data_IF_697329697104
#
_entry.id   IF_697329697104
#
_cell.length_a   1.000
_cell.length_b   1.000
_cell.length_c   1.000
_cell.angle_alpha   90.00
_cell.angle_beta   90.00
_cell.angle_gamma   90.00
#
_symmetry.space_group_name_H-M   'P 1'
#
loop_
_entity.id
_entity.type
_entity.pdbx_description
1 polymer ?
#
# COMPACT_ATOMS: atom_id res chain seq x y z
N UNK A 1 6.71 -5.55 -16.35
CA UNK A 1 8.15 -5.24 -15.41
C UNK A 1 8.39 -6.17 -14.49
N UNK A 2 9.33 -6.68 -14.13
CA UNK A 2 9.55 -7.17 -12.95
C UNK A 2 9.13 -6.58 -11.36
N UNK A 3 8.69 -7.58 -10.54
CA UNK A 3 8.25 -6.53 -9.43
C UNK A 3 9.57 -6.69 -8.80
N UNK A 4 9.67 -6.21 -7.67
CA UNK A 4 10.67 -6.15 -6.64
C UNK A 4 9.72 -6.44 -5.17
N UNK A 5 10.41 -7.55 -4.30
CA UNK A 5 9.79 -8.01 -3.42
C UNK A 5 10.73 -8.18 -2.29
N UNK A 6 10.06 -7.75 -0.88
CA UNK A 6 11.27 -7.12 0.29
C UNK A 6 10.57 -8.38 0.90
N UNK A 7 11.16 -9.22 1.47
CA UNK A 7 11.39 -10.28 2.29
C UNK A 7 10.81 -11.23 2.50
N UNK A 8 9.11 -11.58 2.88
CA UNK A 8 8.29 -12.73 2.44
C UNK A 8 7.80 -12.54 1.30
N UNK A 9 7.56 -13.63 0.16
CA UNK A 9 7.06 -13.97 -1.04
C UNK A 9 5.48 -13.17 -0.87
N UNK A 10 4.65 -12.82 -1.54
CA UNK A 10 3.15 -12.58 -1.64
C UNK A 10 2.72 -14.20 -1.61
N UNK A 11 1.66 -14.49 -1.59
CA UNK A 11 0.98 -15.76 -1.93
C UNK A 11 -0.10 -15.18 -3.01
N UNK A 12 -0.46 -16.19 -4.07
CA UNK A 12 -1.02 -15.63 -4.99
C UNK A 12 -2.35 -14.89 -5.05
N UNK A 13 -3.37 -14.99 -3.91
CA UNK A 13 -4.83 -14.32 -3.73
C UNK A 13 -3.73 -13.11 -3.04
N UNK A 14 -2.96 -13.13 -2.98
CA UNK A 14 -1.67 -11.22 -2.06
C UNK A 14 -1.48 -10.51 -3.37
N UNK A 15 -1.41 -11.49 -4.36
CA UNK A 15 -0.64 -10.77 -5.90
C UNK A 15 -1.90 -10.51 -6.41
N UNK A 16 -2.68 -11.03 -7.02
CA UNK A 16 -4.09 -11.25 -7.55
C UNK A 16 -4.71 -9.71 -6.49
N UNK A 17 -4.61 -9.38 -5.21
CA UNK A 17 -5.12 -7.85 -4.66
C UNK A 17 -4.34 -6.92 -4.89
N UNK A 18 -2.85 -7.23 -4.97
CA UNK A 18 -1.95 -6.11 -5.28
C UNK A 18 -1.67 -5.61 -6.90
N UNK A 19 -2.36 -6.60 -7.35
CA UNK A 19 -2.28 -6.07 -9.12
C UNK A 19 -3.69 -5.45 -9.06
N UNK A 20 -4.96 -5.61 -8.52
CA UNK A 20 -6.02 -5.22 -8.55
C UNK A 20 -6.15 -3.52 -7.91
N UNK A 21 -5.49 -3.88 -6.75
CA UNK A 21 -5.11 -2.70 -5.80
C UNK A 21 -4.34 -1.47 -6.56
N UNK A 22 -3.30 -1.56 -7.00
CA UNK A 22 -2.31 -0.95 -7.86
C UNK A 22 -3.05 -0.30 -8.93
N UNK A 23 -3.63 -0.82 -9.59
CA UNK A 23 -4.67 -0.64 -10.68
C UNK A 23 -5.73 0.74 -10.54
N UNK A 24 -6.31 -0.12 -9.24
CA UNK A 24 -7.25 0.69 -8.89
C UNK A 24 -6.97 2.34 -7.75
N UNK A 25 -5.52 2.23 -7.20
CA UNK A 25 -5.18 3.15 -7.04
C UNK A 25 -4.52 4.32 -7.80
N UNK A 26 -3.93 3.73 -9.14
CA UNK A 26 -3.52 4.32 -10.09
C UNK A 26 -4.74 5.13 -10.77
N UNK A 27 -5.99 4.32 -10.56
CA UNK A 27 -7.05 5.45 -11.47
C UNK A 27 -7.83 6.40 -10.50
N UNK A 28 -7.44 6.32 -9.23
CA UNK A 28 -7.76 6.93 -8.47
C UNK A 28 -6.84 8.51 -8.11
N UNK A 29 -5.69 8.02 -8.38
CA UNK A 29 -5.03 9.31 -9.09
C UNK A 29 -5.30 10.08 -9.72
N UNK A 30 -5.14 9.32 -10.86
CA UNK A 30 -5.16 9.99 -12.15
C UNK A 30 -6.61 11.08 -12.08
N UNK A 31 -7.72 10.53 -10.98
CA UNK A 31 -8.72 11.86 -10.85
C UNK A 31 -8.34 12.52 -9.58
N UNK A 32 -7.19 12.64 -9.01
CA UNK A 32 -6.10 13.62 -8.01
C UNK A 32 -7.73 13.88 -6.83
N UNK A 33 -8.15 12.47 -6.65
CA UNK A 33 -8.80 12.44 -5.27
C UNK A 33 -7.84 11.71 -3.99
N UNK A 34 -7.07 10.97 -4.62
CA UNK A 34 -6.10 10.35 -3.12
C UNK A 34 -5.12 9.37 -4.29
N UNK A 35 -4.28 9.18 -3.22
CA UNK A 35 -2.85 7.67 -3.57
C UNK A 35 -3.19 6.26 -2.80
N UNK A 36 -3.97 6.49 -1.80
CA UNK A 36 -4.14 5.02 -1.50
C UNK A 36 -5.65 4.39 -1.44
N UNK A 37 -5.75 2.51 -1.31
CA UNK A 37 -6.77 1.66 -1.94
C UNK A 37 -6.62 0.72 -0.96
N UNK A 38 -7.30 0.08 -0.07
CA UNK A 38 -7.21 -1.36 0.81
C UNK A 38 -8.44 -1.96 0.07
N UNK A 39 -8.08 -2.99 -0.43
CA UNK A 39 -8.07 -3.94 -1.79
C UNK A 39 -8.65 -5.45 -0.68
N UNK A 40 -9.68 -6.36 -0.80
CA UNK A 40 -9.52 -7.96 -0.33
C UNK A 40 -10.44 -8.38 -1.25
N UNK A 41 -9.58 -9.72 -1.56
CA UNK A 41 -10.88 -10.81 -2.61
C UNK A 41 -11.17 -10.30 -4.09
N UNK A 42 -10.06 -8.84 -4.12
CA UNK A 42 -10.67 -8.36 -5.97
C UNK A 42 -11.58 -7.24 -5.63
N UNK A 43 -11.63 -6.62 -4.13
CA UNK A 43 -12.58 -5.62 -3.58
C UNK A 43 -12.61 -4.91 -3.03
N UNK A 44 -12.58 -3.46 -3.27
CA UNK A 44 -12.32 -2.28 -3.46
C UNK A 44 -12.94 -2.13 -1.34
N UNK A 45 -12.13 -1.69 -0.13
CA UNK A 45 -12.38 -1.98 1.46
C UNK A 45 -12.80 -0.24 1.25
N UNK A 46 -11.88 0.58 1.21
CA UNK A 46 -11.70 2.08 1.17
C UNK A 46 -10.76 2.56 0.19
N UNK A 47 -10.86 3.42 -0.40
CA UNK A 47 -10.13 4.50 -1.39
C UNK A 47 -10.48 5.94 -0.25
N UNK A 48 -8.52 6.44 -0.32
CA UNK A 48 -8.56 7.47 0.18
C UNK A 48 -8.77 8.59 -0.39
N UNK A 49 -9.87 9.34 0.00
CA UNK A 49 -10.17 10.59 -0.33
C UNK A 49 -9.57 11.95 0.68
N UNK A 50 -9.82 12.58 1.23
CA UNK A 50 -9.63 13.90 2.21
C UNK A 50 -8.21 13.37 3.20
N UNK A 51 -8.99 12.16 4.14
CA UNK A 51 -8.64 11.55 5.09
C UNK A 51 -7.27 11.57 5.74
N UNK A 52 -6.63 11.27 4.64
CA UNK A 52 -5.52 10.78 4.40
C UNK A 52 -4.95 9.03 4.74
N UNK A 53 -3.45 8.83 4.23
CA UNK A 53 -3.30 6.84 4.01
C UNK A 53 -3.92 6.32 5.66
N UNK A 54 -3.21 6.79 6.29
CA UNK A 54 -3.13 6.19 7.60
C UNK A 54 -4.47 5.70 8.07
N UNK A 55 -5.71 6.62 8.10
CA UNK A 55 -7.07 6.60 8.08
C UNK A 55 -7.82 5.72 7.30
N UNK A 56 -7.30 5.92 5.56
CA UNK A 56 -8.03 5.31 4.96
C UNK A 56 -7.43 3.56 5.04
N UNK A 57 -6.04 3.06 5.70
CA UNK A 57 -5.73 1.73 6.01
C UNK A 57 -6.36 1.40 7.43
N UNK A 58 -7.02 2.52 8.32
CA UNK A 58 -7.59 1.61 9.47
C UNK A 58 -8.98 1.34 9.12
N UNK A 59 -9.69 2.00 8.04
CA UNK A 59 -11.14 2.30 8.20
C UNK A 59 -11.17 0.99 6.43
N UNK A 60 -10.40 0.74 6.04
CA UNK A 60 -10.39 -0.05 5.03
C UNK A 60 -9.99 -2.18 5.41
N UNK A 61 -8.97 -1.86 6.66
CA UNK A 61 -8.84 -2.78 7.40
C UNK A 61 -9.62 -3.43 7.80
N UNK A 62 -10.36 -2.78 9.08
CA UNK A 62 -11.36 -2.80 9.45
C UNK A 62 -12.42 -3.72 9.02
N UNK A 63 -13.12 -3.26 8.00
CA UNK A 63 -14.03 -3.48 7.08
C UNK A 63 -13.64 -5.24 6.47
N UNK A 64 -12.21 -4.93 5.85
CA UNK A 64 -11.96 -6.48 5.34
C UNK A 64 -11.87 -7.64 6.75
N UNK A 65 -11.91 -6.92 7.83
CA UNK A 65 -11.80 -8.48 8.88
C UNK A 65 -10.38 -8.99 8.82
N UNK A 66 -9.41 -8.04 8.36
CA UNK A 66 -7.87 -9.05 8.41
C UNK A 66 -7.21 -9.19 7.12
N UNK A 67 -6.51 -9.60 6.88
CA UNK A 67 -5.89 -9.98 5.40
C UNK A 67 -5.72 -9.11 4.42
N UNK A 68 -5.98 -7.79 4.14
CA UNK A 68 -6.59 -6.69 3.45
C UNK A 68 -4.70 -6.54 2.47
N UNK A 69 -5.29 -6.04 1.29
CA UNK A 69 -3.48 -5.56 0.74
C UNK A 69 -3.79 -4.01 0.69
N UNK A 70 -3.03 -3.40 0.63
CA UNK A 70 -2.77 -1.69 0.92
C UNK A 70 -2.17 -1.26 -0.79
N UNK A 71 -2.57 -0.48 -1.33
CA UNK A 71 -1.90 -0.22 -2.42
C UNK A 71 -1.45 1.49 -2.45
N UNK A 72 -0.34 1.80 -2.50
CA UNK A 72 0.12 2.99 -2.75
C UNK A 72 0.76 3.69 -3.14
N UNK A 73 0.40 4.76 -4.08
CA UNK A 73 1.21 4.92 -5.60
C UNK A 73 1.05 6.86 -5.83
N UNK A 74 1.98 6.73 -6.84
CA UNK A 74 1.87 8.23 -6.89
C UNK A 74 1.26 9.07 -7.85
N UNK A 75 0.82 10.04 -7.37
CA UNK A 75 -0.65 10.62 -8.53
C UNK A 75 0.58 11.32 -9.58
N UNK A 76 -0.38 10.94 -11.03
CA UNK A 76 0.77 11.64 -12.10
C UNK A 76 1.08 13.13 -12.14
N UNK A 77 0.67 14.17 -11.51
CA UNK A 77 1.22 15.18 -11.79
C UNK A 77 1.97 15.43 -10.74
N UNK A 78 2.57 14.89 -9.56
CA UNK A 78 3.23 14.92 -8.84
C UNK A 78 4.75 15.19 -8.91
N UNK A 79 5.26 16.32 -9.14
CA UNK A 79 7.15 16.41 -9.06
C UNK A 79 7.74 15.18 -8.45
N UNK A 80 8.21 14.61 -9.04
CA UNK A 80 9.20 13.56 -8.31
C UNK A 80 10.62 14.05 -7.58
N UNK A 81 10.82 14.80 -7.61
CA UNK A 81 12.02 15.32 -7.04
C UNK A 81 11.32 16.13 -5.80
N UNK A 82 10.29 16.74 -5.67
CA UNK A 82 9.81 17.65 -4.32
C UNK A 82 8.13 16.81 -3.52
N UNK A 83 7.50 15.85 -4.63
CA UNK A 83 6.24 15.55 -4.29
C UNK A 83 6.18 14.18 -4.02
N UNK A 84 7.54 13.07 -3.64
CA UNK A 84 7.36 11.94 -3.83
C UNK A 84 6.81 11.27 -2.69
N UNK A 85 5.84 10.60 -2.91
CA UNK A 85 5.21 9.45 -1.59
C UNK A 85 5.92 8.82 -0.89
N UNK A 86 5.70 9.24 0.45
CA UNK A 86 6.41 8.23 1.03
C UNK A 86 5.42 7.23 2.40
N UNK A 87 5.97 6.05 2.25
CA UNK A 87 6.21 4.99 2.99
C UNK A 87 6.99 4.87 4.34
N UNK A 88 6.64 5.03 5.86
CA UNK A 88 7.17 5.38 7.05
C UNK A 88 6.86 4.20 7.95
N UNK A 89 7.66 4.09 9.04
CA UNK A 89 7.02 3.33 10.16
C UNK A 89 5.64 3.12 10.39
N UNK A 90 4.93 4.54 10.56
CA UNK A 90 3.59 4.61 11.05
C UNK A 90 2.55 3.84 10.03
N UNK A 91 3.01 3.96 8.98
CA UNK A 91 2.25 3.26 7.65
C UNK A 91 2.12 1.58 8.36
N UNK A 92 3.31 0.97 8.86
CA UNK A 92 3.14 0.04 8.80
C UNK A 92 2.43 -0.81 10.05
N UNK A 93 2.77 0.53 11.13
CA UNK A 93 1.73 0.05 12.25
C UNK A 93 0.51 0.18 12.34
N UNK A 94 -0.22 1.13 11.27
CA UNK A 94 -1.53 1.01 10.80
C UNK A 94 -1.83 -0.22 10.06
N UNK A 95 -0.98 -0.71 9.24
CA UNK A 95 -1.25 -1.89 8.90
C UNK A 95 -1.36 -2.82 9.78
N UNK A 96 -0.49 -3.26 10.99
CA UNK A 96 -0.38 -3.88 12.07
C UNK A 96 -1.91 -4.28 12.89
N UNK A 97 -2.12 -2.40 13.19
CA UNK A 97 -3.52 -2.61 13.86
C UNK A 97 -4.85 -3.31 13.58
N UNK A 98 -5.06 -3.69 11.98
CA UNK A 98 -6.06 -3.86 11.48
C UNK A 98 -5.95 -5.01 10.47
N UNK A 99 -4.43 -5.68 11.09
CA UNK A 99 -3.54 -7.12 10.49
C UNK A 99 -3.87 -7.45 8.68
N UNK A 100 -3.86 -6.21 8.26
CA UNK A 100 -3.07 -5.85 6.65
C UNK A 100 -2.03 -7.21 6.56
N UNK A 101 -2.29 -7.70 5.73
CA UNK A 101 -1.18 -8.70 4.71
C UNK A 101 -0.23 -8.23 4.00
N UNK A 102 -0.47 -7.11 3.05
CA UNK A 102 0.55 -6.65 1.98
C UNK A 102 0.48 -5.74 1.86
N UNK A 103 1.47 -4.70 1.15
CA UNK A 103 1.68 -3.06 0.60
C UNK A 103 1.93 -3.59 -0.53
N UNK A 104 1.47 -2.61 -1.45
CA UNK A 104 2.64 -2.58 -2.79
C UNK A 104 2.54 -1.52 -2.86
N UNK A 105 3.70 -0.98 -3.12
CA UNK A 105 4.20 0.93 -3.79
C UNK A 105 4.60 0.66 -5.46
N UNK A 106 4.32 1.74 -5.82
CA UNK A 106 4.94 2.07 -7.41
C UNK A 106 6.36 2.27 -7.23
N UNK A 107 6.97 1.16 -7.98
CA UNK A 107 8.39 1.30 -8.18
C UNK A 107 9.03 2.66 -8.55
N UNK A 108 9.99 3.01 -8.07
CA UNK A 108 11.05 4.32 -8.21
C UNK A 108 9.98 5.35 -8.01
N UNK A 109 9.10 5.07 -7.61
CA UNK A 109 8.01 6.91 -7.43
C UNK A 109 7.76 6.32 -5.88
N UNK A 110 8.45 5.79 -5.49
CA UNK A 110 7.73 5.86 -3.81
C UNK A 110 9.22 5.63 -2.96
N UNK A 111 9.69 7.15 -2.12
CA UNK A 111 10.16 6.74 -1.31
C UNK A 111 9.89 5.99 0.43
N UNK A 112 11.18 5.10 0.95
CA UNK A 112 10.92 4.50 2.20
C UNK A 112 11.70 4.90 2.85
N UNK A 113 11.07 5.90 3.81
CA UNK A 113 11.79 6.44 5.51
C UNK A 113 12.29 5.63 6.20
N UNK A 114 13.15 5.49 6.60
CA UNK A 114 13.88 4.59 7.58
C UNK A 114 13.68 2.88 7.00
N UNK A 115 13.99 2.77 6.07
CA UNK A 115 13.96 1.39 5.02
C UNK A 115 14.29 0.60 5.84
N UNK A 116 15.22 0.38 6.89
CA UNK A 116 15.94 -0.86 7.35
C UNK A 116 14.47 -1.03 8.73
N UNK A 117 13.95 -0.06 9.46
CA UNK A 117 12.76 -0.25 10.17
C UNK A 117 11.77 -0.95 9.59
N UNK A 118 11.55 -0.23 8.39
CA UNK A 118 10.31 -0.15 7.72
C UNK A 118 10.13 -1.92 7.51
N UNK A 119 11.57 -2.08 6.63
CA UNK A 119 11.17 -3.64 6.55
C UNK A 119 11.59 -4.53 7.27
N UNK A 120 11.40 -4.39 8.34
CA UNK A 120 11.81 -5.36 9.96
C UNK A 120 10.57 -5.25 10.39
N UNK A 121 9.75 -4.21 10.49
CA UNK A 121 8.41 -4.07 11.33
C UNK A 121 8.17 -5.20 10.52
N UNK A 122 7.71 -4.90 8.97
CA UNK A 122 6.67 -5.64 7.85
C UNK A 122 7.41 -6.90 8.25
N UNK A 123 8.27 -7.43 8.17
CA UNK A 123 8.66 -8.69 8.12
C UNK A 123 8.41 -9.44 9.52
N UNK A 124 8.53 -9.21 10.93
CA UNK A 124 8.63 -9.29 11.88
C UNK A 124 6.69 -9.53 12.09
N UNK A 125 5.77 -8.84 11.73
CA UNK A 125 4.80 -8.95 11.65
C UNK A 125 4.03 -9.71 10.31
N UNK A 126 4.52 -10.37 9.25
CA UNK A 126 4.39 -10.91 8.26
C UNK A 126 3.46 -10.09 7.15
N UNK A 127 4.23 -8.91 7.09
CA UNK A 127 3.64 -8.11 6.20
C UNK A 127 4.84 -8.30 5.16
N UNK A 128 3.73 -8.40 3.91
CA UNK A 128 4.99 -8.59 2.91
C UNK A 128 4.57 -7.29 1.91
N UNK A 129 5.68 -6.63 1.43
CA UNK A 129 6.07 -5.42 0.58
C UNK A 129 6.74 -5.98 -0.71
N UNK A 130 5.73 -5.22 -2.10
CA UNK A 130 6.24 -5.64 -3.09
C UNK A 130 6.06 -4.09 -3.83
N UNK A 131 7.26 -3.76 -5.05
CA UNK A 131 7.01 -2.43 -5.50
C UNK A 131 6.86 -3.02 -7.46
N UNK A 132 5.71 -2.59 -7.51
CA UNK A 132 5.24 -2.68 -8.79
C UNK A 132 5.92 -1.86 -10.21
#
# INVERSE_FOLDING_TARGET
AASDVYKRQPTERENLDMEFGFKMAKALGGLDIGQTVVVKDKAVMALEAIEGTDACILRGGKLACGNAVVAKVAKPAQDNRFDMPAVGVKTIESMIEVKASGLVIEAGRTLIVDREKVLSLADENAITIVAM
#
